data_IF_245846304855
#
_entry.id   IF_245846304855
#
_cell.length_a   1.000
_cell.length_b   1.000
_cell.length_c   1.000
_cell.angle_alpha   90.00
_cell.angle_beta   90.00
_cell.angle_gamma   90.00
#
_symmetry.space_group_name_H-M   'P 1'
#
loop_
_entity.id
_entity.type
_entity.pdbx_description
1 polymer ?
#
# COMPACT_ATOMS: atom_id res chain seq x y z
N UNK A 1 -20.58 23.21 4.83
CA UNK A 1 -19.75 22.62 5.00
C UNK A 1 -20.32 21.05 5.05
N UNK A 2 -21.84 20.94 6.24
CA UNK A 2 -22.09 19.73 5.75
C UNK A 2 -22.59 18.91 5.15
N UNK A 3 -23.14 19.29 3.78
CA UNK A 3 -23.44 19.55 2.99
C UNK A 3 -22.12 18.56 2.32
N UNK A 4 -20.85 18.72 1.93
CA UNK A 4 -19.64 18.50 1.21
C UNK A 4 -19.19 17.19 2.17
N UNK A 5 -18.88 17.81 3.40
CA UNK A 5 -17.98 16.30 4.32
C UNK A 5 -19.74 15.07 4.46
N UNK A 6 -20.70 15.15 4.22
CA UNK A 6 -21.31 14.36 4.20
C UNK A 6 -21.37 13.40 2.66
N UNK A 7 -21.11 14.21 1.45
CA UNK A 7 -20.45 13.51 0.18
C UNK A 7 -19.26 13.02 0.37
N UNK A 8 -18.08 13.47 1.26
CA UNK A 8 -17.15 12.95 1.23
C UNK A 8 -17.02 11.76 2.03
N UNK A 9 -17.92 11.37 2.85
CA UNK A 9 -17.74 10.03 3.60
C UNK A 9 -18.80 9.47 3.14
N UNK A 10 -19.51 9.47 2.38
CA UNK A 10 -20.77 8.33 1.65
C UNK A 10 -19.49 8.11 0.83
N UNK A 11 -19.24 8.83 -0.15
CA UNK A 11 -17.89 8.83 -0.95
C UNK A 11 -16.75 7.39 -0.72
N UNK A 12 -16.25 7.46 0.75
CA UNK A 12 -15.59 6.87 1.65
C UNK A 12 -15.84 5.76 1.67
N UNK A 13 -17.47 5.39 2.41
CA UNK A 13 -17.59 4.00 2.54
C UNK A 13 -17.63 3.46 1.37
N UNK A 14 -18.01 3.96 0.05
CA UNK A 14 -18.04 2.91 -1.04
C UNK A 14 -17.10 2.96 -1.53
N UNK A 15 -15.89 3.34 -1.09
CA UNK A 15 -14.33 2.75 -1.70
C UNK A 15 -14.15 1.99 -0.35
N UNK A 16 -14.24 2.06 0.54
CA UNK A 16 -14.05 0.90 2.10
C UNK A 16 -14.62 -0.53 1.35
N UNK A 17 -16.16 -0.43 1.43
CA UNK A 17 -16.77 -1.38 1.11
C UNK A 17 -16.76 -2.29 -0.40
N UNK A 18 -16.33 -1.61 -1.64
CA UNK A 18 -15.88 -1.94 -2.77
C UNK A 18 -14.87 -2.79 -2.46
N UNK A 19 -13.45 -2.16 -1.52
CA UNK A 19 -12.73 -2.72 -1.23
C UNK A 19 -12.37 -4.18 -0.76
N UNK A 20 -13.29 -4.11 0.06
CA UNK A 20 -13.67 -5.56 1.11
C UNK A 20 -14.24 -6.24 0.63
N UNK A 21 -15.56 -6.01 -0.54
CA UNK A 21 -16.09 -6.79 -1.85
C UNK A 21 -15.15 -7.43 -2.37
N UNK A 22 -14.09 -6.55 -3.16
CA UNK A 22 -12.57 -6.98 -4.12
C UNK A 22 -11.97 -8.13 -3.16
N UNK A 23 -11.31 -7.50 -1.84
CA UNK A 23 -10.52 -8.72 -1.25
C UNK A 23 -11.38 -10.19 -0.89
N UNK A 24 -12.49 -10.42 -0.80
CA UNK A 24 -13.18 -11.53 -0.29
C UNK A 24 -13.17 -12.25 -1.92
N UNK A 25 -14.33 -11.87 -2.54
CA UNK A 25 -14.29 -12.23 -4.03
C UNK A 25 -14.34 -12.16 -5.07
N UNK A 26 -12.90 -10.69 -5.04
CA UNK A 26 -12.36 -10.41 -6.34
C UNK A 26 -13.04 -9.35 -7.87
N UNK A 27 -12.62 -9.42 -8.30
CA UNK A 27 -12.95 -7.96 -9.24
C UNK A 27 -14.43 -8.16 -10.09
N UNK A 28 -13.95 -9.94 -10.93
CA UNK A 28 -14.96 -10.02 -11.55
C UNK A 28 -16.52 -10.51 -10.99
N UNK A 29 -16.23 -11.15 -9.46
CA UNK A 29 -16.89 -11.40 -9.19
C UNK A 29 -18.00 -10.41 -8.09
N UNK A 30 -17.84 -9.53 -8.40
CA UNK A 30 -18.00 -8.02 -7.50
C UNK A 30 -19.12 -7.63 -8.55
N UNK A 31 -20.42 -7.68 -7.41
CA UNK A 31 -20.97 -6.65 -8.40
C UNK A 31 -21.70 -5.42 -7.69
N UNK A 32 -22.26 -4.19 -7.93
CA UNK A 32 -22.86 -3.26 -7.47
C UNK A 32 -23.73 -3.24 -6.19
N UNK A 33 -24.96 -4.51 -6.44
CA UNK A 33 -25.39 -4.84 -5.73
C UNK A 33 -25.11 -4.93 -3.77
N UNK A 34 -23.68 -5.81 -4.14
CA UNK A 34 -22.90 -6.45 -2.77
C UNK A 34 -22.24 -5.10 -1.91
N UNK A 35 -21.64 -4.12 -2.90
CA UNK A 35 -20.75 -2.35 -2.55
C UNK A 35 -22.35 -2.18 -2.15
N UNK A 36 -23.03 -2.07 -2.73
CA UNK A 36 -24.46 -1.24 -1.93
C UNK A 36 -24.86 -1.85 -0.28
N UNK A 37 -25.13 -3.04 -0.51
CA UNK A 37 -25.20 -3.63 0.64
C UNK A 37 -24.65 -3.63 2.07
N UNK A 38 -23.09 -4.07 1.62
CA UNK A 38 -22.27 -3.37 2.25
C UNK A 38 -21.16 -2.19 2.84
N UNK A 39 -21.83 -1.30 2.13
CA UNK A 39 -21.98 0.05 2.26
C UNK A 39 -23.03 0.76 2.91
N UNK A 40 -24.07 0.25 2.87
CA UNK A 40 -25.48 0.85 3.27
C UNK A 40 -26.22 1.94 2.88
N UNK A 41 -25.41 2.03 1.44
CA UNK A 41 -25.86 3.26 0.42
C UNK A 41 -26.83 3.20 -0.16
N UNK A 42 -27.66 4.34 -0.73
CA UNK A 42 -28.36 3.94 -1.53
C UNK A 42 -28.50 3.87 -2.92
N UNK A 43 -29.20 3.10 -4.15
CA UNK A 43 -28.50 3.17 -5.81
C UNK A 43 -28.21 4.68 -6.09
N UNK A 44 -28.90 5.16 -5.62
CA UNK A 44 -29.33 6.94 -5.86
C UNK A 44 -28.07 7.66 -5.74
N UNK A 45 -27.70 7.37 -4.53
CA UNK A 45 -26.23 7.84 -3.65
C UNK A 45 -25.23 7.37 -4.60
N UNK A 46 -25.00 5.85 -4.48
CA UNK A 46 -24.24 5.39 -5.39
C UNK A 46 -23.34 6.05 -6.65
N UNK A 47 -24.73 6.42 -7.50
CA UNK A 47 -24.62 6.64 -8.79
C UNK A 47 -23.99 8.19 -8.98
N UNK A 48 -24.53 8.84 -8.03
CA UNK A 48 -24.16 10.52 -7.48
C UNK A 48 -22.71 10.23 -7.41
N UNK A 49 -21.85 9.44 -6.56
CA UNK A 49 -20.56 9.39 -7.00
C UNK A 49 -19.35 8.88 -7.45
N UNK A 50 -20.18 7.72 -8.60
CA UNK A 50 -19.73 6.55 -9.23
C UNK A 50 -20.66 6.21 -10.45
N UNK A 51 -19.66 5.75 -11.51
CA UNK A 51 -21.03 5.75 -12.88
C UNK A 51 -20.70 4.23 -12.95
N UNK A 52 -19.50 3.02 -12.46
CA UNK A 52 -19.37 2.23 -12.88
C UNK A 52 -18.56 1.24 -11.81
N UNK A 53 -18.49 -0.15 -11.40
CA UNK A 53 -17.54 -1.45 -10.60
C UNK A 53 -16.02 -0.71 -10.91
N UNK A 54 -15.94 -0.50 -12.26
CA UNK A 54 -14.77 -0.26 -12.84
C UNK A 54 -14.26 1.00 -12.44
N UNK A 55 -14.54 2.09 -12.44
CA UNK A 55 -14.22 3.44 -12.03
C UNK A 55 -13.93 3.61 -10.47
N UNK A 56 -14.58 2.51 -9.90
CA UNK A 56 -14.38 2.36 -8.44
C UNK A 56 -12.40 1.60 -8.33
N UNK A 57 -13.02 0.41 -9.16
CA UNK A 57 -11.41 -0.34 -9.04
C UNK A 57 -10.24 0.21 -9.35
N UNK A 58 -10.33 0.84 -10.59
CA UNK A 58 -9.31 2.18 -10.79
C UNK A 58 -8.76 3.37 -10.31
N UNK A 59 -9.96 3.64 -9.52
CA UNK A 59 -9.62 4.59 -8.71
C UNK A 59 -8.77 3.92 -7.14
N UNK A 60 -9.45 2.83 -6.89
CA UNK A 60 -8.56 2.00 -5.60
C UNK A 60 -7.32 1.49 -6.16
N UNK A 61 -6.82 1.38 -7.40
CA UNK A 61 -5.53 0.98 -7.91
C UNK A 61 -4.25 2.47 -7.79
N UNK A 62 -5.18 3.38 -8.30
CA UNK A 62 -4.64 4.69 -8.58
C UNK A 62 -4.09 5.19 -7.18
N UNK A 63 -5.19 4.69 -6.32
CA UNK A 63 -4.86 5.60 -4.88
C UNK A 63 -3.77 4.32 -3.49
N UNK A 64 -3.63 3.07 -4.47
CA UNK A 64 -2.65 2.31 -3.47
C UNK A 64 -1.84 2.85 -2.90
N UNK A 65 -1.01 3.60 -3.07
CA UNK A 65 0.71 4.25 -2.90
C UNK A 65 0.33 5.47 -1.71
N UNK A 66 -0.78 5.96 -1.99
CA UNK A 66 -1.48 7.07 -0.87
C UNK A 66 -2.37 6.76 0.04
N UNK A 67 -2.89 5.43 -0.34
CA UNK A 67 -3.53 4.50 1.27
C UNK A 67 -2.93 4.73 2.12
N UNK A 68 -1.50 4.16 1.84
CA UNK A 68 -0.54 4.04 3.06
C UNK A 68 -0.09 4.87 4.07
N UNK A 69 -0.92 5.33 5.16
CA UNK A 69 -0.10 5.58 6.28
C UNK A 69 1.09 6.44 5.89
N UNK A 70 1.31 7.72 6.02
CA UNK A 70 3.18 8.20 5.70
C UNK A 70 3.95 7.76 7.25
N UNK A 71 5.18 7.57 6.62
CA UNK A 71 5.78 6.76 7.58
C UNK A 71 6.75 8.17 8.07
N UNK A 72 6.86 8.13 9.38
CA UNK A 72 8.28 9.39 9.74
C UNK A 72 9.70 9.25 8.87
N UNK A 73 10.29 10.22 8.63
CA UNK A 73 11.35 10.23 8.09
C UNK A 73 12.90 9.67 9.29
N UNK A 74 13.25 8.91 8.26
CA UNK A 74 14.46 8.05 8.93
C UNK A 74 15.88 9.05 8.67
N UNK A 75 16.98 8.49 9.02
CA UNK A 75 18.01 8.80 9.60
C UNK A 75 18.76 8.49 8.35
N UNK A 76 18.43 7.46 7.95
CA UNK A 76 18.57 6.51 6.74
C UNK A 76 17.79 6.38 5.61
N UNK A 77 17.44 7.15 4.38
CA UNK A 77 16.66 6.78 3.09
C UNK A 77 16.41 5.24 3.02
N UNK A 78 17.64 3.75 3.15
CA UNK A 78 17.25 3.00 3.03
C UNK A 78 16.40 2.36 4.16
N UNK A 79 16.43 3.01 5.36
CA UNK A 79 15.43 2.38 6.51
C UNK A 79 14.30 3.09 6.50
N UNK A 80 13.82 4.29 5.85
CA UNK A 80 12.48 4.48 5.46
C UNK A 80 11.73 3.70 4.02
N UNK A 81 12.98 3.12 3.48
CA UNK A 81 12.21 2.02 2.20
C UNK A 81 11.85 0.96 2.67
N UNK A 82 12.84 0.41 3.78
CA UNK A 82 12.46 -0.67 4.07
C UNK A 82 10.90 -0.83 5.55
N UNK A 83 10.73 0.13 6.07
CA UNK A 83 9.66 0.61 6.94
C UNK A 83 8.37 0.97 6.36
N UNK A 84 8.06 1.24 4.78
CA UNK A 84 7.71 1.76 3.82
C UNK A 84 6.85 0.01 3.64
N UNK A 85 7.69 -1.17 3.45
CA UNK A 85 7.67 -2.47 3.09
C UNK A 85 7.09 -3.57 4.22
N UNK A 86 7.76 -2.82 5.29
CA UNK A 86 7.23 -3.28 6.65
C UNK A 86 6.10 -3.04 6.72
N UNK A 87 5.41 -1.59 7.21
CA UNK A 87 4.26 -1.53 6.99
C UNK A 87 3.23 -1.50 6.47
N UNK A 88 3.40 -1.54 4.75
CA UNK A 88 2.37 -2.86 3.79
C UNK A 88 2.42 -4.32 4.09
N UNK A 89 3.24 -4.69 4.61
CA UNK A 89 3.14 -6.29 4.92
C UNK A 89 2.27 -6.25 6.45
N UNK A 90 2.46 -5.28 7.58
CA UNK A 90 1.55 -5.16 8.43
C UNK A 90 0.47 -5.22 7.80
N UNK A 91 -0.15 -4.07 6.88
CA UNK A 91 -1.27 -4.22 7.10
C UNK A 91 -1.87 -5.30 6.29
N UNK A 92 -1.18 -6.00 4.99
CA UNK A 92 -1.74 -7.48 4.88
C UNK A 92 -2.18 -8.35 5.67
N UNK A 93 -1.10 -8.19 6.81
CA UNK A 93 -1.53 -9.26 7.77
C UNK A 93 -2.62 -9.28 8.68
N UNK A 94 -2.44 -7.82 9.05
CA UNK A 94 -3.70 -7.12 9.78
C UNK A 94 -5.04 -7.57 9.64
N UNK A 95 -5.11 -7.45 8.01
CA UNK A 95 -6.09 -7.85 7.18
C UNK A 95 -6.84 -6.33 6.94
N UNK A 96 -6.07 -5.16 7.06
CA UNK A 96 -6.74 -3.95 6.46
C UNK A 96 -7.40 -3.96 4.94
N UNK A 97 -8.82 -4.03 4.82
CA UNK A 97 -9.25 -4.25 3.83
C UNK A 97 -9.20 -3.40 2.42
N UNK A 98 -8.64 -2.40 2.47
CA UNK A 98 -8.54 -1.08 1.62
C UNK A 98 -7.09 -2.32 1.42
N UNK A 99 -6.16 -2.55 2.02
CA UNK A 99 -4.63 -2.81 1.40
C UNK A 99 -4.85 -3.93 0.41
N UNK A 100 -5.55 -5.06 1.65
CA UNK A 100 -6.26 -5.88 0.96
C UNK A 100 -6.79 -6.36 -0.87
N UNK A 101 -7.42 -5.35 -0.36
CA UNK A 101 -8.23 -5.35 -1.81
C UNK A 101 -8.02 -4.27 -3.15
N UNK A 102 -6.97 -3.65 -2.58
CA UNK A 102 -6.56 -2.81 -3.58
C UNK A 102 -5.36 -3.78 -4.26
N UNK A 103 -4.53 -4.41 -3.41
CA UNK A 103 -3.36 -5.58 -3.80
C UNK A 103 -3.57 -6.85 -4.59
N UNK A 104 -5.26 -7.26 -4.25
CA UNK A 104 -5.55 -8.10 -4.90
C UNK A 104 -6.00 -8.10 -6.49
N UNK A 105 -6.67 -6.33 -6.56
CA UNK A 105 -6.76 -6.08 -7.89
C UNK A 105 -5.74 -5.90 -8.54
N UNK A 106 -4.50 -5.97 -8.00
CA UNK A 106 -3.28 -5.60 -8.53
C UNK A 106 -2.63 -6.57 -9.44
N UNK A 107 -2.67 -7.79 -8.68
CA UNK A 107 -2.07 -8.91 -8.78
C UNK A 107 -3.04 -10.23 -9.15
N UNK A 108 -4.34 -9.84 -9.29
CA UNK A 108 -5.48 -10.68 -9.79
C UNK A 108 -4.90 -10.79 -11.30
N UNK A 109 -5.11 -11.82 -11.61
CA UNK A 109 -5.28 -12.25 -13.55
C UNK A 109 -6.43 -12.08 -14.27
N UNK A 110 -7.06 -10.85 -14.39
CA UNK A 110 -8.34 -10.28 -14.69
C UNK A 110 -8.55 -10.98 -16.51
N UNK A 111 -9.44 -10.89 -17.11
CA UNK A 111 -9.62 -10.90 -18.58
C UNK A 111 -8.67 -9.57 -18.85
N UNK A 112 -7.60 -9.99 -19.74
CA UNK A 112 -7.19 -8.67 -20.54
C UNK A 112 -8.23 -7.72 -20.95
N UNK A 113 -9.12 -7.42 -20.95
CA UNK A 113 -10.89 -6.66 -20.98
C UNK A 113 -11.29 -6.03 -20.14
N UNK A 114 -11.15 -6.79 -19.30
CA UNK A 114 -11.64 -6.01 -17.85
C UNK A 114 -11.18 -4.36 -17.66
N UNK A 115 -10.82 -3.50 -18.13
CA UNK A 115 -10.56 -2.07 -18.07
C UNK A 115 -9.32 -1.72 -17.23
N UNK A 116 -9.04 -2.54 -16.73
CA UNK A 116 -8.26 -2.05 -15.42
C UNK A 116 -6.83 -1.59 -16.06
N UNK A 117 -6.21 -0.80 -15.49
CA UNK A 117 -4.76 -0.49 -15.67
C UNK A 117 -4.23 -0.92 -14.21
N UNK A 118 -3.86 -2.45 -14.15
CA UNK A 118 -2.75 -2.41 -13.41
C UNK A 118 -1.43 -1.78 -13.18
N UNK A 119 -1.03 -1.38 -14.19
CA UNK A 119 0.59 -0.72 -14.39
C UNK A 119 0.11 0.07 -13.51
N UNK A 120 -0.15 1.18 -13.26
CA UNK A 120 -0.38 2.26 -12.43
C UNK A 120 0.29 1.72 -10.99
N UNK A 121 -0.59 1.34 -10.01
CA UNK A 121 0.05 0.66 -8.64
C UNK A 121 1.50 0.54 -9.05
N UNK A 122 1.87 -0.71 -9.69
CA UNK A 122 3.29 -0.62 -10.00
C UNK A 122 4.43 -0.10 -10.29
N UNK A 123 3.99 1.18 -11.38
CA UNK A 123 4.75 2.34 -11.49
C UNK A 123 4.88 3.14 -10.39
N UNK A 124 3.72 3.61 -9.78
CA UNK A 124 3.62 4.55 -8.56
C UNK A 124 4.49 3.37 -7.26
N UNK A 125 4.74 2.65 -6.96
CA UNK A 125 5.43 1.81 -6.00
C UNK A 125 6.75 1.63 -6.29
N UNK A 126 7.17 1.61 -7.41
CA UNK A 126 8.75 1.59 -8.38
C UNK A 126 8.75 2.86 -8.71
N UNK A 127 8.30 4.44 -8.67
CA UNK A 127 8.52 5.56 -8.31
C UNK A 127 9.22 5.85 -6.90
N UNK A 128 8.02 5.44 -6.32
CA UNK A 128 8.53 5.98 -5.05
C UNK A 128 9.89 5.00 -4.13
N UNK A 129 10.11 4.11 -4.55
CA UNK A 129 11.08 3.15 -4.21
C UNK A 129 12.29 3.54 -4.64
N UNK A 130 12.06 4.11 -5.80
CA UNK A 130 13.39 5.21 -6.66
C UNK A 130 14.06 6.31 -6.26
N UNK A 131 12.81 7.28 -5.62
CA UNK A 131 12.67 8.67 -5.28
C UNK A 131 13.71 7.92 -3.46
N UNK A 132 13.20 7.32 -3.26
CA UNK A 132 13.98 6.18 -1.71
C UNK A 132 15.49 6.22 -1.81
N UNK A 133 15.79 5.42 -2.86
CA UNK A 133 16.97 4.91 -3.48
C UNK A 133 17.94 6.07 -3.96
N UNK A 134 17.65 6.93 -4.23
CA UNK A 134 18.26 8.05 -5.15
C UNK A 134 18.74 9.42 -3.90
N UNK A 135 17.65 8.97 -2.91
CA UNK A 135 18.69 10.28 -1.53
C UNK A 135 18.89 9.14 -0.60
N UNK A 136 19.02 7.50 -0.81
CA UNK A 136 20.28 6.99 -0.20
C UNK A 136 21.66 6.85 -0.88
N UNK A 137 21.23 7.21 -2.32
CA UNK A 137 22.61 6.77 -3.17
C UNK A 137 23.07 8.64 -2.88
N UNK A 138 22.31 9.94 -2.80
CA UNK A 138 22.83 11.06 -2.19
C UNK A 138 23.41 11.00 -0.56
N UNK A 139 23.07 10.10 -0.09
CA UNK A 139 23.40 10.24 1.54
C UNK A 139 24.86 9.09 1.38
N UNK A 140 24.97 8.53 0.26
CA UNK A 140 26.30 7.62 0.62
C UNK A 140 26.08 6.21 0.98
N UNK A 141 25.16 6.14 1.16
CA UNK A 141 23.98 5.02 2.14
C UNK A 141 24.66 3.49 1.15
N UNK A 142 24.53 3.36 -0.24
CA UNK A 142 24.48 2.31 -1.47
C UNK A 142 26.12 2.35 -1.78
N UNK A 143 26.46 0.96 -2.19
CA UNK A 143 27.51 0.70 -2.75
C UNK A 143 27.42 1.10 -4.33
N UNK A 144 29.04 2.13 -4.54
CA UNK A 144 28.54 2.94 -5.71
C UNK A 144 28.26 2.57 -7.12
N UNK A 145 28.29 0.82 -7.20
CA UNK A 145 27.77 0.02 -8.38
C UNK A 145 26.12 -0.15 -8.69
N UNK A 146 25.64 0.89 -7.75
CA UNK A 146 23.75 0.25 -7.48
C UNK A 146 23.31 1.15 -8.75
N UNK A 147 22.80 0.58 -9.30
CA UNK A 147 21.93 0.65 -10.51
C UNK A 147 20.00 0.92 -9.93
N UNK A 148 20.00 2.49 -9.54
CA UNK A 148 19.28 2.81 -8.98
C UNK A 148 17.40 2.75 -9.20
N UNK A 149 17.63 2.66 -10.45
CA UNK A 149 16.32 1.93 -11.10
C UNK A 149 15.80 0.55 -11.50
N UNK A 150 17.29 0.36 -11.69
CA UNK A 150 17.04 -1.77 -11.79
C UNK A 150 16.60 -1.83 -10.16
N UNK A 151 17.57 -1.48 -9.27
CA UNK A 151 16.98 -1.95 -7.72
C UNK A 151 15.98 -1.72 -7.16
N UNK A 152 14.86 -0.56 -7.65
CA UNK A 152 13.61 -0.06 -7.35
C UNK A 152 13.18 -0.94 -7.81
N UNK A 153 12.36 -1.47 -9.09
CA UNK A 153 11.82 -2.52 -10.13
C UNK A 153 12.24 -3.74 -9.27
N UNK A 154 13.32 -4.55 -8.82
CA UNK A 154 14.01 -5.61 -8.26
C UNK A 154 12.75 -5.80 -6.58
N UNK A 155 13.28 -4.75 -6.37
CA UNK A 155 12.84 -4.11 -4.81
C UNK A 155 10.77 -4.81 -4.60
N UNK A 156 10.33 -3.63 -5.54
CA UNK A 156 8.52 -3.68 -5.63
C UNK A 156 8.41 -5.80 -6.02
N UNK A 157 9.28 -5.98 -6.91
CA UNK A 157 9.33 -7.06 -7.64
C UNK A 157 8.78 -8.07 -6.88
N UNK A 158 10.13 -8.53 -5.81
CA UNK A 158 10.54 -9.30 -4.62
C UNK A 158 9.05 -9.18 -3.95
N UNK A 159 8.87 -7.67 -3.40
CA UNK A 159 7.68 -7.90 -2.28
C UNK A 159 6.59 -8.13 -3.27
N UNK A 160 6.30 -8.18 -3.96
CA UNK A 160 4.99 -8.36 -5.13
C UNK A 160 5.02 -9.88 -5.42
N UNK A 161 6.25 -10.57 -5.37
CA UNK A 161 6.37 -12.44 -5.59
C UNK A 161 6.31 -12.95 -4.15
N UNK A 162 7.23 -12.78 -2.87
CA UNK A 162 7.26 -12.47 -1.46
C UNK A 162 5.43 -12.75 -1.07
N UNK A 163 4.47 -11.39 -1.38
CA UNK A 163 3.17 -11.24 -0.87
C UNK A 163 2.15 -12.47 -1.54
N UNK A 164 2.57 -12.77 -2.66
CA UNK A 164 1.16 -13.65 -3.81
C UNK A 164 1.86 -14.92 -3.06
N UNK A 165 2.86 -15.60 -2.44
CA UNK A 165 2.99 -16.78 -2.12
C UNK A 165 2.84 -16.58 -0.33
N UNK A 166 3.10 -15.53 0.37
CA UNK A 166 2.62 -15.59 2.01
C UNK A 166 1.12 -15.11 1.38
N UNK A 167 0.34 -14.92 0.42
CA UNK A 167 -1.03 -15.37 0.44
C UNK A 167 -1.83 -16.29 0.36
N UNK A 168 -0.92 -17.12 -0.89
CA UNK A 168 -1.01 -18.42 -1.06
C UNK A 168 -1.36 -19.60 0.29
N UNK A 169 0.31 -19.12 0.21
CA UNK A 169 0.69 -20.43 1.61
C UNK A 169 -0.38 -20.04 2.71
N UNK A 170 -0.48 -18.69 3.47
CA UNK A 170 -0.33 -18.93 4.68
C UNK A 170 -2.25 -17.82 5.21
N UNK A 171 -2.40 -17.14 3.98
CA UNK A 171 -3.22 -15.93 3.98
C UNK A 171 -2.56 -14.60 4.51
N UNK A 172 -1.08 -14.70 4.72
CA UNK A 172 -0.52 -12.94 4.77
C UNK A 172 0.20 -13.46 6.14
N UNK A 173 -0.16 -14.89 6.95
CA UNK A 173 0.27 -14.71 8.33
C UNK A 173 1.61 -14.93 8.49
N UNK A 174 2.44 -15.02 7.87
CA UNK A 174 4.00 -15.11 7.51
C UNK A 174 4.69 -13.87 6.87
N UNK A 175 3.53 -12.84 6.47
CA UNK A 175 4.32 -12.00 5.86
C UNK A 175 5.15 -11.22 6.25
N UNK A 176 5.05 -10.71 7.31
CA UNK A 176 5.84 -9.82 8.40
C UNK A 176 7.58 -10.28 7.94
N UNK A 177 7.61 -11.94 8.74
CA UNK A 177 8.81 -12.82 8.42
C UNK A 177 9.84 -12.63 7.37
N UNK A 178 8.60 -13.18 5.84
CA UNK A 178 9.38 -12.73 4.52
C UNK A 178 9.45 -12.10 4.19
N UNK A 179 8.92 -10.69 4.63
CA UNK A 179 9.22 -9.29 3.88
C UNK A 179 10.63 -9.09 4.86
N UNK A 180 10.78 -9.49 5.93
CA UNK A 180 11.92 -9.11 6.52
C UNK A 180 12.83 -10.01 6.52
N UNK A 181 13.01 -11.10 5.99
CA UNK A 181 13.90 -11.82 5.41
C UNK A 181 14.33 -10.98 4.10
N UNK A 182 13.58 -11.02 3.36
CA UNK A 182 13.89 -10.49 1.68
C UNK A 182 14.58 -9.40 1.91
N UNK A 183 14.12 -8.33 2.78
CA UNK A 183 15.06 -7.21 3.11
C UNK A 183 16.19 -7.30 3.67
N UNK A 184 16.42 -7.98 4.36
CA UNK A 184 17.55 -8.40 5.20
C UNK A 184 18.96 -8.96 3.75
N UNK A 185 17.98 -9.58 2.54
CA UNK A 185 18.98 -10.07 2.31
C UNK A 185 19.19 -9.27 0.97
N UNK A 186 18.06 -8.33 0.15
CA UNK A 186 18.10 -7.18 -0.36
C UNK A 186 19.15 -6.16 -0.25
N UNK A 187 19.02 -5.39 0.85
CA UNK A 187 20.02 -4.35 1.43
C UNK A 187 21.36 -5.27 1.72
N UNK A 188 21.76 -5.75 1.98
CA UNK A 188 22.87 -6.75 2.38
C UNK A 188 23.89 -6.58 0.98
N UNK A 189 22.76 -6.61 -0.22
CA UNK A 189 23.52 -6.57 -1.83
C UNK A 189 23.81 -5.07 -2.30
N UNK A 190 23.52 -4.05 -1.27
CA UNK A 190 23.47 -2.93 -1.71
C UNK A 190 23.62 -1.70 -0.89
N UNK A 191 23.79 -2.04 0.14
CA UNK A 191 24.10 -0.83 1.06
C UNK A 191 25.66 -0.92 1.70
N UNK A 192 26.20 0.09 2.11
CA UNK A 192 27.39 0.04 2.47
C UNK A 192 27.52 -0.40 3.88
N UNK A 193 28.57 -1.44 4.32
CA UNK A 193 28.89 -1.90 5.75
C UNK A 193 28.25 -1.29 7.20
N UNK A 194 28.83 0.03 6.86
CA UNK A 194 28.12 0.79 7.44
C UNK A 194 27.02 1.33 8.02
N UNK A 195 26.30 1.29 6.63
CA UNK A 195 24.89 1.45 6.87
C UNK A 195 23.90 0.01 7.65
N UNK A 196 24.30 -1.09 6.81
CA UNK A 196 23.97 -2.36 6.79
C UNK A 196 23.46 -2.31 8.23
N UNK A 197 24.66 -2.34 8.69
CA UNK A 197 24.92 -2.96 10.57
C UNK A 197 23.72 -2.20 10.98
N UNK A 198 23.02 -0.85 10.77
CA UNK A 198 21.91 0.13 11.62
C UNK A 198 20.58 -0.29 10.85
N UNK A 199 20.35 -1.10 10.24
CA UNK A 199 19.64 -1.22 8.94
C UNK A 199 18.85 -2.30 10.46
N UNK A 200 16.72 -2.10 10.62
CA UNK A 200 16.36 -2.79 11.37
C UNK A 200 15.11 -3.32 10.43
N UNK A 201 15.19 -4.86 10.40
CA UNK A 201 14.29 -5.02 9.90
C UNK A 201 13.26 -6.72 10.10
N UNK A 202 13.34 -6.10 11.74
CA UNK A 202 12.43 -7.71 12.64
C UNK A 202 11.14 -6.90 12.14
N UNK A 203 9.74 -7.82 12.85
CA UNK A 203 8.81 -8.00 12.52
C UNK A 203 8.09 -7.06 13.37
N UNK A 204 8.38 -6.74 14.70
CA UNK A 204 8.54 -5.85 15.97
C UNK A 204 8.59 -4.47 15.19
N UNK A 205 9.47 -3.71 14.33
CA UNK A 205 9.55 -2.81 13.44
C UNK A 205 8.33 -2.70 13.01
N UNK A 206 7.97 -3.22 12.02
CA UNK A 206 6.56 -2.92 11.74
C UNK A 206 5.28 -2.65 12.25
N UNK A 207 5.44 -3.09 13.55
CA UNK A 207 4.23 -2.74 14.90
C UNK A 207 4.42 -1.48 14.97
N UNK A 208 6.08 -0.97 15.37
CA UNK A 208 6.30 0.24 15.78
C UNK A 208 5.95 1.39 14.51
N UNK A 209 6.38 1.09 13.66
CA UNK A 209 5.99 1.54 12.18
C UNK A 209 4.51 2.06 12.23
N UNK A 210 4.11 1.43 12.35
CA UNK A 210 2.29 1.38 12.54
C UNK A 210 2.03 2.23 13.57
N UNK A 211 2.12 2.51 14.64
CA UNK A 211 1.57 2.78 15.73
C UNK A 211 1.97 3.86 15.60
N UNK A 212 3.38 4.94 14.96
CA UNK A 212 3.87 5.84 14.73
C UNK A 212 3.24 7.16 14.02
N UNK A 213 2.85 5.87 12.51
CA UNK A 213 1.87 6.25 11.38
C UNK A 213 0.69 6.40 11.92
N UNK A 214 -0.09 5.86 12.42
CA UNK A 214 -1.26 5.77 12.94
C UNK A 214 -1.46 7.16 14.13
N UNK A 215 -0.26 7.01 14.83
CA UNK A 215 -0.19 8.33 15.93
C UNK A 215 -0.43 9.88 14.98
N UNK A 216 0.23 10.20 13.58
CA UNK A 216 1.04 10.78 13.15
C UNK A 216 -0.51 11.47 12.41
N UNK A 217 -1.23 10.38 11.49
CA UNK A 217 -2.60 10.87 11.16
C UNK A 217 -3.60 10.88 11.83
N UNK A 218 -3.53 10.85 13.67
CA UNK A 218 -4.79 11.49 13.99
C UNK A 218 -4.52 12.99 14.19
N UNK A 219 -3.09 13.39 15.02
CA UNK A 219 -2.27 14.74 15.00
C UNK A 219 -2.91 15.70 13.75
N UNK A 220 -2.67 15.56 12.67
CA UNK A 220 -2.94 15.93 11.38
C UNK A 220 -4.94 16.65 11.31
N UNK A 221 -5.36 15.27 11.31
CA UNK A 221 -6.69 15.73 11.63
C UNK A 221 -7.62 16.28 12.92
N UNK A 222 -6.86 16.71 13.98
CA UNK A 222 -6.92 17.66 15.49
C UNK A 222 -6.31 19.33 14.53
N UNK A 223 -5.62 19.29 13.90
CA UNK A 223 -4.75 20.51 13.51
C UNK A 223 -5.50 21.22 12.78
N UNK A 224 -6.62 20.26 11.54
CA UNK A 224 -7.32 21.02 10.36
C UNK A 224 -8.52 20.98 11.53
N UNK A 225 -9.11 20.59 12.27
CA UNK A 225 -10.53 20.74 13.31
C UNK A 225 -10.60 21.57 13.79
N UNK A 226 -9.09 22.14 14.19
CA UNK A 226 -9.01 23.75 15.19
C UNK A 226 -8.81 25.11 14.56
N UNK A 227 -8.57 24.58 13.08
CA UNK A 227 -8.56 25.82 12.20
C UNK A 227 -9.50 26.44 11.23
N UNK A 228 -11.26 25.52 12.00
CA UNK A 228 -12.55 26.13 11.26
C UNK A 228 -13.14 26.68 12.05
#
# INVERSE_FOLDING_TARGET
>A
MARQERAIRTRQKILVAAAEVFDEVGYEATTISEILKRSEVTKGAFYFHFTSKEEIAQLILAEQVTAIPPIRPQDLALQEAVDEALLLAYLLRSGDARVRGSVRLTVEQGSFQDGLDRRVPMQGWISRSAELFEKAKANGELVPHVDVELIAKLFVGCFTGVQILSNIMTRHEDMLERVSELYRHLMATIAVPGVLIRLEFTPERAQRVYEAAAAHGRSGSREVDELV
#
